data_IF_157933404398
#
_entry.id   IF_157933404398
#
_cell.length_a   1.000
_cell.length_b   1.000
_cell.length_c   1.000
_cell.angle_alpha   90.00
_cell.angle_beta   90.00
_cell.angle_gamma   90.00
#
_symmetry.space_group_name_H-M   'P 1'
#
loop_
_entity.id
_entity.type
_entity.pdbx_description
1 polymer ?
#
# COMPACT_ATOMS: atom_id res chain seq x y z
N UNK A 1 -9.95 -3.41 1.50
CA UNK A 1 -9.05 -4.34 2.34
C UNK A 1 -7.23 -3.65 2.09
N UNK A 2 -6.97 -4.56 2.94
CA UNK A 2 -5.26 -4.69 2.61
C UNK A 2 -4.77 -6.16 2.08
N UNK A 3 -4.06 -5.75 1.39
CA UNK A 3 -3.63 -6.70 0.28
C UNK A 3 -2.18 -7.18 0.99
N UNK A 4 -1.29 -6.52 1.21
CA UNK A 4 -0.17 -6.58 1.66
C UNK A 4 0.34 -4.99 2.58
N UNK A 5 1.04 -5.69 3.74
CA UNK A 5 1.76 -5.06 4.46
C UNK A 5 3.20 -5.10 4.62
N UNK A 6 3.96 -4.82 4.62
CA UNK A 6 5.48 -4.22 5.45
C UNK A 6 5.72 -2.96 6.34
N UNK A 7 6.40 -3.54 7.31
CA UNK A 7 7.03 -2.71 8.17
C UNK A 7 8.46 -2.38 8.09
N UNK A 8 9.09 -1.56 8.49
CA UNK A 8 10.39 -1.05 8.13
C UNK A 8 11.10 -0.27 9.31
N UNK A 9 12.07 -0.75 10.22
CA UNK A 9 12.89 -0.60 11.23
C UNK A 9 13.87 0.43 11.14
N UNK A 10 14.36 0.57 9.74
CA UNK A 10 15.73 1.09 9.10
C UNK A 10 15.59 1.73 8.08
N UNK A 11 16.22 2.81 8.39
CA UNK A 11 15.88 3.97 7.47
C UNK A 11 15.28 5.13 7.64
N UNK A 12 15.69 6.84 7.50
CA UNK A 12 15.42 8.14 7.52
C UNK A 12 13.69 7.99 7.49
N UNK A 13 13.00 7.90 6.16
CA UNK A 13 12.04 7.60 5.65
C UNK A 13 10.97 6.47 6.68
N UNK A 14 11.76 5.09 7.14
CA UNK A 14 11.15 4.47 7.86
C UNK A 14 10.80 4.90 9.45
N UNK A 15 11.80 5.91 9.76
CA UNK A 15 11.37 6.63 10.74
C UNK A 15 9.93 7.37 10.85
N UNK A 16 9.88 8.03 9.95
CA UNK A 16 8.43 8.82 9.62
C UNK A 16 7.17 7.62 8.98
N UNK A 17 7.48 7.20 7.94
CA UNK A 17 6.74 6.14 7.63
C UNK A 17 7.21 4.59 7.62
N UNK A 18 6.63 3.85 9.17
CA UNK A 18 7.13 2.64 9.57
C UNK A 18 6.43 1.44 8.82
N UNK A 19 5.34 1.80 8.24
CA UNK A 19 4.25 0.61 7.79
C UNK A 19 3.69 1.12 6.34
N UNK A 20 3.95 0.20 5.17
CA UNK A 20 3.75 0.75 3.95
C UNK A 20 2.33 -0.62 4.30
N UNK A 21 0.92 -0.24 3.49
CA UNK A 21 0.32 -0.69 3.01
C UNK A 21 -0.57 -0.88 1.76
N UNK A 22 -0.24 -1.73 1.04
CA UNK A 22 -1.00 -2.09 -0.20
C UNK A 22 -2.38 -2.05 -0.26
N UNK A 23 -3.51 -1.81 -0.44
CA UNK A 23 -4.94 -1.53 -0.35
C UNK A 23 -5.70 -1.51 -2.12
N UNK A 24 -6.84 -2.71 -1.81
CA UNK A 24 -7.39 -3.29 -2.94
C UNK A 24 -8.69 -2.97 -2.16
N UNK A 25 -9.47 -2.70 -3.56
CA UNK A 25 -11.30 -2.13 -3.50
C UNK A 25 -11.47 -2.65 -4.58
N UNK A 26 -13.27 -3.00 -4.91
CA UNK A 26 -13.21 -3.92 -6.19
C UNK A 26 -13.52 -5.17 -6.23
N UNK A 27 -13.23 -5.72 -7.28
CA UNK A 27 -12.62 -7.53 -7.44
C UNK A 27 -11.34 -7.23 -6.63
N UNK A 28 -10.74 -6.21 -6.30
CA UNK A 28 -9.37 -6.36 -5.50
C UNK A 28 -10.12 -6.72 -4.07
N UNK A 29 -11.27 -7.16 -3.65
CA UNK A 29 -11.81 -7.65 -2.15
C UNK A 29 -11.68 -8.94 -2.21
N UNK A 30 -12.01 -9.31 -3.61
CA UNK A 30 -12.59 -10.91 -3.60
C UNK A 30 -11.21 -11.53 -3.26
N UNK A 31 -11.27 -12.61 -2.15
CA UNK A 31 -10.20 -13.39 -2.04
C UNK A 31 -10.05 -14.79 -3.59
N UNK A 32 -11.63 -14.64 -3.96
CA UNK A 32 -11.38 -15.73 -5.64
C UNK A 32 -9.97 -15.15 -6.44
N UNK A 33 -9.98 -13.76 -6.36
CA UNK A 33 -9.33 -13.09 -6.87
C UNK A 33 -7.60 -12.98 -6.92
N UNK A 34 -7.69 -12.14 -5.53
CA UNK A 34 -6.05 -12.17 -4.44
C UNK A 34 -5.49 -12.78 -4.16
N UNK A 35 -6.25 -14.20 -3.91
CA UNK A 35 -5.68 -15.69 -3.57
C UNK A 35 -4.98 -16.05 -5.13
N UNK A 36 -4.88 -15.79 -6.06
CA UNK A 36 -4.52 -15.67 -7.13
C UNK A 36 -3.09 -14.57 -7.76
N UNK A 37 -3.36 -13.70 -6.39
CA UNK A 37 -1.95 -12.79 -6.92
C UNK A 37 -0.75 -12.83 -5.86
N UNK A 38 -0.10 -11.94 -6.01
CA UNK A 38 0.89 -11.52 -4.67
C UNK A 38 1.63 -10.47 -5.01
N UNK A 39 1.79 -9.44 -3.55
CA UNK A 39 1.93 -8.37 -3.84
C UNK A 39 3.01 -7.81 -3.29
N UNK A 40 4.22 -8.70 -3.74
CA UNK A 40 5.42 -8.25 -3.09
C UNK A 40 5.93 -6.47 -2.73
N UNK A 41 6.12 -5.98 -1.93
CA UNK A 41 6.58 -4.80 -1.66
C UNK A 41 8.44 -4.63 -1.56
N UNK A 42 8.86 -5.37 -2.41
CA UNK A 42 10.50 -4.92 -2.80
C UNK A 42 10.78 -5.36 -4.48
N UNK A 43 11.14 -3.89 -4.46
CA UNK A 43 11.92 -4.22 -6.25
C UNK A 43 13.23 -3.03 -5.93
N UNK A 44 13.23 -1.96 -5.25
CA UNK A 44 14.53 -1.28 -5.46
C UNK A 44 15.04 -1.04 -3.82
N UNK A 45 16.08 -0.54 -3.38
CA UNK A 45 16.65 0.38 -2.40
C UNK A 45 16.07 1.48 -2.40
N UNK A 46 15.58 1.88 -3.23
CA UNK A 46 15.45 3.29 -4.06
C UNK A 46 14.10 3.63 -4.06
N UNK A 47 12.84 2.50 -4.31
CA UNK A 47 11.73 2.80 -4.19
C UNK A 47 10.93 1.53 -3.62
N UNK A 48 10.11 1.92 -2.80
CA UNK A 48 8.88 1.35 -1.77
C UNK A 48 7.76 1.53 -2.50
N UNK A 49 7.26 0.70 -3.71
CA UNK A 49 5.88 0.00 -4.66
C UNK A 49 5.47 -1.71 -4.61
N UNK A 50 4.49 -1.17 -4.77
CA UNK A 50 3.70 -2.58 -5.19
C UNK A 50 3.12 -2.91 -6.57
N UNK A 51 4.26 -4.02 -6.86
CA UNK A 51 3.85 -4.58 -8.43
C UNK A 51 2.90 -5.84 -8.30
N UNK A 52 1.70 -6.43 -8.27
CA UNK A 52 1.22 -7.29 -7.97
C UNK A 52 2.03 -8.29 -9.39
N UNK A 53 1.91 -9.78 -8.94
CA UNK A 53 2.33 -10.37 -9.33
C UNK A 53 1.69 -11.81 -9.47
N UNK A 54 1.32 -12.29 -10.75
CA UNK A 54 0.35 -13.77 -10.85
C UNK A 54 1.18 -15.02 -10.10
N UNK A 55 0.45 -15.51 -9.10
CA UNK A 55 0.73 -16.93 -8.40
C UNK A 55 0.97 -17.88 -10.26
N UNK A 56 1.55 -19.20 -10.01
CA UNK A 56 1.80 -20.05 -10.49
C UNK A 56 0.88 -20.31 -10.72
N UNK A 57 0.38 -20.80 -11.80
CA UNK A 57 -1.24 -21.48 -12.35
C UNK A 57 -2.63 -20.33 -11.85
N UNK A 58 -2.36 -19.11 -11.56
CA UNK A 58 -3.49 -17.98 -11.74
C UNK A 58 -4.02 -17.84 -13.27
N UNK A 59 -5.65 -18.27 -13.22
CA UNK A 59 -6.38 -18.25 -14.31
C UNK A 59 -6.80 -16.58 -14.72
N UNK A 60 -6.08 -15.49 -14.04
CA UNK A 60 -5.98 -14.26 -14.13
C UNK A 60 -5.49 -13.97 -15.43
N UNK A 61 -4.19 -14.67 -15.51
CA UNK A 61 -3.34 -13.72 -16.51
C UNK A 61 -3.80 -14.32 -17.73
N UNK A 62 -5.28 -15.38 -17.97
CA UNK A 62 -5.58 -15.40 -19.53
C UNK A 62 -6.55 -14.35 -19.41
N UNK A 63 -6.87 -13.42 -18.57
CA UNK A 63 -7.83 -12.27 -19.05
C UNK A 63 -7.14 -11.43 -19.66
N UNK A 64 -7.74 -10.68 -20.89
CA UNK A 64 -7.71 -9.34 -21.97
C UNK A 64 -6.65 -8.52 -20.78
N UNK A 65 -5.94 -7.98 -21.46
CA UNK A 65 -4.81 -6.66 -20.80
C UNK A 65 -5.84 -5.61 -20.82
N UNK A 66 -6.82 -5.24 -21.14
CA UNK A 66 -7.25 -3.74 -20.53
C UNK A 66 -8.79 -4.14 -19.54
N UNK A 67 -8.91 -5.28 -18.76
CA UNK A 67 -9.36 -5.97 -17.80
C UNK A 67 -8.55 -5.80 -16.57
N UNK A 68 -6.86 -6.32 -17.02
CA UNK A 68 -5.83 -6.48 -16.15
C UNK A 68 -5.99 -5.27 -15.83
N UNK A 69 -5.89 -4.10 -16.60
CA UNK A 69 -5.25 -3.12 -15.78
C UNK A 69 -6.45 -2.10 -15.29
N UNK A 70 -7.79 -2.47 -15.73
CA UNK A 70 -8.85 -2.15 -14.82
C UNK A 70 -9.12 -2.21 -13.38
N UNK A 71 -8.58 -3.94 -13.06
CA UNK A 71 -8.54 -4.27 -11.97
C UNK A 71 -7.62 -4.19 -11.44
N UNK A 72 -6.07 -3.34 -11.59
CA UNK A 72 -5.11 -2.66 -10.84
C UNK A 72 -5.29 -1.61 -10.77
N UNK A 73 -6.58 -1.21 -11.84
CA UNK A 73 -6.62 0.70 -10.69
C UNK A 73 -7.07 0.64 -9.44
N UNK A 74 -7.78 -0.32 -9.02
CA UNK A 74 -8.22 -0.48 -8.01
C UNK A 74 -7.35 -0.80 -6.62
N UNK A 75 -6.41 -0.94 -6.86
CA UNK A 75 -4.64 -0.70 -6.52
C UNK A 75 -4.27 0.40 -5.83
N UNK A 76 -3.82 0.54 -4.94
CA UNK A 76 -2.92 1.72 -4.16
C UNK A 76 -1.97 1.19 -3.56
N UNK A 77 -0.76 1.71 -3.29
CA UNK A 77 0.35 1.86 -2.00
C UNK A 77 0.57 3.25 -1.22
N UNK A 78 0.40 2.70 0.10
CA UNK A 78 0.09 4.08 0.62
C UNK A 78 1.37 3.78 1.89
N UNK A 79 1.81 4.91 1.80
CA UNK A 79 3.05 4.90 2.91
C UNK A 79 2.57 5.41 3.98
N UNK A 80 2.24 5.14 5.15
CA UNK A 80 1.39 5.42 6.46
C UNK A 80 2.20 6.21 7.11
N UNK A 81 1.91 7.45 7.48
CA UNK A 81 3.06 8.01 8.95
C UNK A 81 1.72 8.70 9.82
N UNK A 82 2.17 7.79 11.30
CA UNK A 82 1.16 7.59 12.21
C UNK A 82 0.97 8.85 12.91
N UNK A 83 -0.31 9.13 12.55
CA UNK A 83 -0.48 10.30 13.41
C UNK A 83 -0.65 10.04 15.15
N UNK A 84 -0.65 9.14 15.56
CA UNK A 84 -0.46 9.26 16.98
C UNK A 84 -0.07 7.63 16.97
N UNK A 85 0.75 7.30 18.28
CA UNK A 85 1.52 6.05 19.07
C UNK A 85 0.22 4.98 19.10
N UNK A 86 -0.47 4.89 18.79
CA UNK A 86 -1.83 3.83 19.24
C UNK A 86 -1.99 3.25 17.82
N UNK A 87 -2.18 4.69 16.69
CA UNK A 87 -2.36 4.65 15.26
C UNK A 87 -1.42 3.78 14.65
N UNK A 88 0.19 3.67 15.13
CA UNK A 88 1.16 2.91 14.62
C UNK A 88 1.17 1.96 15.21
N UNK A 89 1.06 1.53 16.53
CA UNK A 89 1.01 -0.02 17.17
C UNK A 89 0.02 -0.82 16.43
N UNK A 90 -1.29 -0.65 15.57
CA UNK A 90 -2.59 -0.95 14.97
C UNK A 90 -2.13 -1.37 13.61
N UNK A 91 -1.28 -0.02 12.94
CA UNK A 91 -0.77 -0.42 11.68
C UNK A 91 0.46 -1.51 11.69
N UNK A 92 1.09 -1.17 12.52
CA UNK A 92 2.15 -2.37 12.81
C UNK A 92 1.24 -3.66 12.79
N UNK A 93 0.54 -3.73 13.09
CA UNK A 93 -0.29 -4.85 13.64
C UNK A 93 -1.75 -5.37 12.42
N UNK A 94 -1.80 -4.70 11.49
CA UNK A 94 -2.56 -5.36 10.29
C UNK A 94 -2.30 -6.54 9.86
N UNK A 95 -2.72 -7.34 8.95
CA UNK A 95 -2.74 -8.52 8.36
C UNK A 95 -3.27 -8.28 7.47
N UNK A 96 -2.88 -9.18 5.82
CA UNK A 96 -3.61 -8.87 4.68
C UNK A 96 -4.88 -9.65 4.89
N UNK A 97 -5.86 -9.34 4.10
CA UNK A 97 -6.94 -9.73 3.94
C UNK A 97 -8.34 -9.09 4.75
N UNK A 98 -7.64 -8.23 6.32
CA UNK A 98 -8.26 -7.16 6.77
C UNK A 98 -8.86 -5.95 6.15
N UNK A 99 -10.09 -5.78 6.37
CA UNK A 99 -10.56 -4.36 6.35
C UNK A 99 -10.38 -3.53 6.93
N UNK A 100 -10.20 -2.28 6.49
CA UNK A 100 -9.66 -1.43 7.31
C UNK A 100 -10.57 0.05 6.42
N UNK A 101 -11.00 1.00 7.90
CA UNK A 101 -11.22 2.25 7.44
C UNK A 101 -10.31 3.00 7.93
N UNK A 102 -9.60 4.43 7.44
CA UNK A 102 -8.50 5.32 7.93
C UNK A 102 -9.09 6.68 6.72
N UNK A 103 -8.55 7.31 7.45
CA UNK A 103 -8.91 8.94 7.12
C UNK A 103 -7.08 9.64 7.76
N UNK A 104 -7.24 10.49 6.29
CA UNK A 104 -5.43 10.84 6.36
C UNK A 104 -5.61 12.26 5.70
N UNK A 105 -3.99 12.88 5.51
CA UNK A 105 -4.23 13.97 4.70
C UNK A 105 -2.46 13.22 3.90
N UNK A 106 -2.62 13.72 2.40
CA UNK A 106 -1.68 13.48 1.62
C UNK A 106 -0.23 14.47 1.92
N UNK A 107 0.99 13.72 2.30
CA UNK A 107 1.91 15.00 2.04
C UNK A 107 3.17 14.88 1.65
N UNK A 108 4.15 16.17 1.74
CA UNK A 108 5.09 16.17 1.05
C UNK A 108 5.69 15.99 2.60
N UNK A 109 7.21 15.95 2.42
CA UNK A 109 8.14 15.23 3.64
C UNK A 109 9.26 15.98 3.08
N UNK A 110 10.06 16.21 4.05
CA UNK A 110 11.48 16.60 3.63
C UNK A 110 12.70 16.26 4.80
N UNK A 111 13.01 15.05 4.65
CA UNK A 111 14.32 14.49 5.48
C UNK A 111 14.96 15.54 6.34
N UNK A 112 15.94 15.62 7.39
CA UNK A 112 16.86 16.56 8.00
C UNK A 112 18.02 16.46 6.71
N UNK A 113 18.26 15.11 6.25
CA UNK A 113 19.58 14.72 5.29
C UNK A 113 18.89 15.93 4.26
N UNK A 114 18.12 16.32 3.58
CA UNK A 114 17.87 17.57 2.86
C UNK A 114 16.84 16.35 1.46
N UNK A 115 16.50 14.92 2.15
CA UNK A 115 16.10 13.64 1.00
C UNK A 115 14.47 14.59 0.87
N UNK A 116 13.92 14.32 -0.37
CA UNK A 116 12.15 15.04 -0.30
C UNK A 116 11.04 13.88 -1.06
N UNK A 117 10.16 13.56 -0.28
CA UNK A 117 9.58 12.45 -0.55
C UNK A 117 8.06 13.25 -0.77
N UNK A 118 7.72 13.16 -2.37
CA UNK A 118 6.35 13.72 -2.70
C UNK A 118 5.19 12.98 -2.67
N UNK A 119 4.09 12.95 -1.90
CA UNK A 119 3.31 12.05 -2.18
C UNK A 119 1.93 12.09 -3.69
N UNK A 120 1.41 11.10 -4.30
CA UNK A 120 1.09 11.00 -5.42
C UNK A 120 0.06 11.77 -5.08
N UNK A 121 -1.03 12.53 -6.00
CA UNK A 121 -2.16 13.45 -5.35
C UNK A 121 -3.32 12.78 -6.58
N UNK A 122 -3.30 11.74 -7.25
CA UNK A 122 -3.51 11.23 -8.03
C UNK A 122 -3.89 9.21 -8.06
N UNK A 123 -5.34 8.77 -7.99
CA UNK A 123 -5.63 7.87 -8.11
C UNK A 123 -5.35 6.83 -9.09
N UNK A 124 -4.44 5.61 -9.22
CA UNK A 124 -3.87 4.69 -10.31
C UNK A 124 -3.09 5.22 -11.32
N UNK A 125 -1.98 6.58 -11.41
CA UNK A 125 -1.13 6.67 -11.81
C UNK A 125 -0.09 5.71 -11.58
N UNK A 126 0.25 4.47 -10.46
CA UNK A 126 1.17 3.64 -10.13
C UNK A 126 2.31 4.58 -9.20
N UNK A 127 2.08 5.82 -9.22
CA UNK A 127 3.21 6.25 -7.93
C UNK A 127 2.56 5.77 -6.74
N UNK A 128 3.38 6.37 -5.24
CA UNK A 128 3.12 5.90 -4.28
C UNK A 128 2.34 7.15 -3.74
N UNK A 129 1.77 6.71 -2.46
CA UNK A 129 0.86 8.03 -1.85
C UNK A 129 1.72 8.01 -0.53
N UNK A 130 1.71 9.32 0.28
CA UNK A 130 2.48 9.40 1.41
C UNK A 130 1.23 10.28 2.58
N UNK A 131 0.69 9.21 3.26
CA UNK A 131 -0.08 9.67 3.91
C UNK A 131 0.12 9.52 5.60
N UNK A 132 -0.21 11.03 6.32
CA UNK A 132 -0.44 11.12 7.67
C UNK A 132 -1.68 10.59 7.59
N UNK A 133 -1.86 9.54 9.19
CA UNK A 133 -3.12 8.98 9.61
C UNK A 133 -3.67 9.99 10.71
N UNK A 134 -4.49 10.47 10.34
CA UNK A 134 -5.45 10.87 11.76
C UNK A 134 -6.19 10.12 12.59
N UNK A 135 -7.17 8.80 11.84
CA UNK A 135 -7.86 7.94 12.19
C UNK A 135 -7.68 6.97 11.50
N UNK A 136 -7.87 5.54 12.24
CA UNK A 136 -7.47 4.28 11.33
C UNK A 136 -8.60 3.23 12.74
N UNK A 137 -9.46 2.68 11.82
CA UNK A 137 -10.76 1.37 12.55
C UNK A 137 -9.88 0.17 11.84
N UNK A 138 -9.62 -0.96 12.19
CA UNK A 138 -10.28 -2.18 11.72
C UNK A 138 -11.83 -2.48 11.67
N UNK A 139 -12.28 -3.03 10.41
CA UNK A 139 -13.73 -3.75 10.40
C UNK A 139 -13.98 -5.02 10.20
#
# INVERSE_FOLDING_TARGET
MVLARRNYDLGEFAALAPTDLALGWGELSDPRIVDQLAFPQMKSFSSRFVVPEFRRGSELRERPRPELEELFRSLTHVHTIPGAPDIRKTLAGIRPGQVIRFKGTLVLAVAPSGGRYESSLALGDRNCEIAWIDELALE
#
